data_IF_919683346711
#
_entry.id   IF_919683346711
#
_cell.length_a   1.000
_cell.length_b   1.000
_cell.length_c   1.000
_cell.angle_alpha   90.00
_cell.angle_beta   90.00
_cell.angle_gamma   90.00
#
_symmetry.space_group_name_H-M   'P 1'
#
loop_
_entity.id
_entity.type
_entity.pdbx_description
1 polymer ?
#
# COMPACT_ATOMS: atom_id res chain seq x y z
N UNK A 1 -3.53 25.46 -19.18
CA UNK A 1 -2.32 24.65 -18.70
C UNK A 1 -1.56 25.46 -17.70
N UNK A 2 -1.78 25.44 -16.57
CA UNK A 2 -0.88 25.99 -15.28
C UNK A 2 -0.35 25.06 -14.53
N UNK A 3 0.97 25.15 -14.36
CA UNK A 3 1.85 24.52 -13.92
C UNK A 3 2.02 24.47 -12.68
N UNK A 4 1.73 23.13 -12.25
CA UNK A 4 2.07 23.13 -10.83
C UNK A 4 3.43 23.46 -10.33
N UNK A 5 3.67 24.18 -10.01
CA UNK A 5 5.19 24.26 -9.14
C UNK A 5 5.13 22.87 -7.78
N UNK A 6 5.96 22.25 -8.08
CA UNK A 6 6.32 21.27 -7.26
C UNK A 6 6.39 21.62 -5.63
N UNK A 7 5.36 21.51 -4.66
CA UNK A 7 5.34 22.33 -3.38
C UNK A 7 6.65 22.12 -2.94
N UNK A 8 7.39 23.21 -2.62
CA UNK A 8 8.53 23.29 -1.77
C UNK A 8 8.18 22.81 -0.30
N UNK A 9 8.51 21.24 -0.13
CA UNK A 9 8.30 20.86 1.23
C UNK A 9 9.69 21.63 2.13
N UNK A 10 8.73 22.21 3.10
CA UNK A 10 9.71 22.90 4.46
C UNK A 10 10.23 21.98 5.31
N UNK A 11 11.37 21.42 5.11
CA UNK A 11 12.16 20.69 5.57
C UNK A 11 11.99 20.35 6.97
N UNK A 12 10.55 21.15 7.86
CA UNK A 12 10.94 21.24 8.90
C UNK A 12 10.26 20.23 10.08
N UNK A 13 9.86 19.39 9.59
CA UNK A 13 8.65 18.21 10.38
C UNK A 13 9.89 16.89 10.53
N UNK A 14 10.15 16.39 9.09
CA UNK A 14 11.07 15.32 8.92
C UNK A 14 12.11 14.63 9.37
N UNK A 15 12.40 15.70 9.80
CA UNK A 15 14.24 15.60 10.53
C UNK A 15 14.70 14.93 11.80
N UNK A 16 13.57 14.63 12.37
CA UNK A 16 14.07 14.04 13.96
C UNK A 16 13.72 12.68 14.78
N UNK A 17 13.73 11.88 13.55
CA UNK A 17 13.66 10.05 13.60
C UNK A 17 15.09 9.29 13.05
N UNK A 18 15.50 10.05 12.60
CA UNK A 18 16.42 8.86 12.32
C UNK A 18 18.13 9.17 13.23
N UNK A 19 18.15 8.96 14.05
CA UNK A 19 19.27 8.95 15.14
C UNK A 19 19.02 8.43 16.31
N UNK A 20 20.04 6.92 16.03
CA UNK A 20 20.37 6.19 17.34
C UNK A 20 20.63 4.59 16.97
N UNK A 21 21.68 4.20 16.09
CA UNK A 21 22.23 2.87 16.28
C UNK A 21 23.30 3.29 15.33
N UNK A 22 25.01 4.28 16.17
CA UNK A 22 25.85 3.83 15.51
C UNK A 22 26.87 2.55 16.29
N UNK A 23 26.62 1.39 16.11
CA UNK A 23 27.50 0.47 16.61
C UNK A 23 28.87 -0.01 16.17
N UNK A 24 29.81 0.35 16.80
CA UNK A 24 31.22 -0.10 16.59
C UNK A 24 31.58 -1.93 15.72
N UNK A 25 31.35 -1.90 14.82
CA UNK A 25 31.84 -3.16 14.45
C UNK A 25 33.67 -3.49 14.22
N UNK A 26 34.04 -3.82 15.38
CA UNK A 26 35.31 -4.23 14.84
C UNK A 26 35.29 -5.30 13.89
N UNK A 27 36.71 -4.83 13.14
CA UNK A 27 37.38 -5.77 12.43
C UNK A 27 37.92 -7.10 13.07
N UNK A 28 37.65 -8.63 12.78
CA UNK A 28 38.26 -9.36 13.02
C UNK A 28 37.99 -10.45 11.37
N UNK A 29 39.70 -10.01 11.09
CA UNK A 29 40.13 -11.61 9.58
C UNK A 29 39.92 -12.30 10.46
N UNK A 30 39.53 -13.57 9.45
CA UNK A 30 40.01 -14.59 9.86
C UNK A 30 39.99 -15.60 8.53
N UNK A 31 40.78 -15.67 7.95
CA UNK A 31 40.94 -16.78 7.06
C UNK A 31 41.52 -18.27 7.33
N UNK A 32 41.02 -19.31 6.61
CA UNK A 32 41.61 -20.25 6.35
C UNK A 32 40.25 -21.31 5.52
N UNK A 33 41.07 -21.42 4.26
CA UNK A 33 40.82 -22.82 3.52
C UNK A 33 40.56 -24.61 4.03
N UNK A 34 39.99 -25.18 3.47
CA UNK A 34 40.23 -26.75 3.05
C UNK A 34 39.11 -26.98 2.29
N UNK A 35 38.98 -27.19 1.37
CA UNK A 35 39.17 -28.43 0.57
C UNK A 35 38.64 -29.84 0.49
N UNK A 36 37.81 -30.21 -0.22
CA UNK A 36 36.80 -31.51 0.32
C UNK A 36 35.82 -31.80 -1.06
N UNK A 37 36.29 -32.82 -2.11
CA UNK A 37 36.05 -33.42 -3.27
C UNK A 37 35.26 -34.81 -3.40
N UNK A 38 34.30 -34.49 -3.70
CA UNK A 38 32.86 -36.10 -3.73
C UNK A 38 32.07 -36.46 -4.69
N UNK A 39 32.91 -37.11 -5.61
CA UNK A 39 31.88 -37.59 -6.80
C UNK A 39 30.88 -38.62 -6.24
N UNK A 40 29.74 -38.10 -7.09
CA UNK A 40 28.71 -39.47 -6.80
C UNK A 40 27.61 -39.62 -7.69
N UNK A 41 27.90 -40.56 -8.80
CA UNK A 41 27.50 -40.66 -10.07
C UNK A 41 25.68 -41.20 -9.92
N UNK A 42 24.77 -40.87 -10.79
CA UNK A 42 23.63 -41.43 -11.58
C UNK A 42 23.03 -42.87 -11.06
N UNK A 43 21.80 -42.55 -11.27
CA UNK A 43 21.18 -43.55 -11.68
C UNK A 43 19.55 -43.01 -12.70
N UNK A 44 19.00 -43.38 -13.70
CA UNK A 44 18.29 -43.19 -13.98
C UNK A 44 17.14 -44.67 -13.85
N UNK A 45 16.25 -44.29 -14.03
CA UNK A 45 14.63 -45.30 -13.64
C UNK A 45 13.62 -44.54 -13.81
N UNK A 46 13.37 -45.05 -15.50
CA UNK A 46 12.30 -44.93 -16.54
C UNK A 46 10.56 -45.56 -15.85
N UNK A 47 9.63 -45.66 -15.65
CA UNK A 47 8.44 -46.24 -16.02
C UNK A 47 7.65 -45.62 -16.01
N UNK A 48 6.66 -45.50 -17.52
CA UNK A 48 5.41 -45.68 -17.58
C UNK A 48 3.99 -45.24 -17.37
N UNK A 49 3.76 -44.62 -18.05
CA UNK A 49 2.20 -44.77 -18.51
C UNK A 49 0.71 -45.53 -17.80
N UNK A 50 -0.36 -45.08 -17.48
CA UNK A 50 -1.21 -45.58 -17.80
C UNK A 50 -2.87 -44.76 -17.67
N UNK A 51 -3.61 -44.22 -18.77
CA UNK A 51 -4.03 -43.31 -18.69
C UNK A 51 -5.49 -43.98 -18.56
N UNK A 52 -6.34 -43.38 -18.13
CA UNK A 52 -7.97 -43.68 -18.12
C UNK A 52 -8.76 -42.34 -18.04
N UNK A 53 -9.57 -42.29 -19.52
CA UNK A 53 -10.34 -41.54 -19.64
C UNK A 53 -11.68 -42.07 -19.48
N UNK A 54 -12.57 -41.32 -18.53
CA UNK A 54 -13.95 -41.10 -18.45
C UNK A 54 -14.89 -39.95 -18.28
N UNK A 55 -15.05 -39.75 -19.67
CA UNK A 55 -16.73 -38.71 -20.10
C UNK A 55 -17.39 -37.91 -19.43
N UNK A 56 -17.75 -37.37 -20.00
CA UNK A 56 -18.40 -35.63 -19.82
C UNK A 56 -19.68 -36.23 -19.32
N UNK A 57 -20.25 -35.41 -18.19
CA UNK A 57 -21.40 -34.89 -17.79
C UNK A 57 -21.68 -33.13 -17.88
N UNK A 58 -22.29 -33.31 -18.89
CA UNK A 58 -23.00 -31.50 -18.36
C UNK A 58 -23.89 -31.62 -17.56
N UNK A 59 -23.83 -30.42 -16.81
CA UNK A 59 -25.11 -30.26 -15.95
C UNK A 59 -24.99 -28.38 -15.82
N UNK A 60 -25.48 -27.72 -16.91
CA UNK A 60 -25.67 -26.10 -16.64
C UNK A 60 -26.71 -25.95 -15.91
N UNK A 61 -25.98 -25.37 -14.62
CA UNK A 61 -27.36 -24.81 -13.82
C UNK A 61 -26.48 -23.02 -13.25
N UNK A 62 -27.28 -22.12 -14.30
CA UNK A 62 -26.93 -20.84 -13.25
C UNK A 62 -27.52 -20.58 -12.18
N UNK A 63 -27.48 -20.09 -11.04
CA UNK A 63 -27.73 -19.31 -9.96
C UNK A 63 -28.26 -18.20 -10.62
N UNK A 64 -29.76 -17.55 -10.83
CA UNK A 64 -30.17 -16.29 -10.58
C UNK A 64 -29.95 -15.82 -9.75
N UNK A 65 -29.28 -14.72 -9.96
CA UNK A 65 -29.00 -13.97 -8.60
C UNK A 65 -30.49 -12.59 -8.14
N UNK A 66 -31.41 -13.56 -7.51
CA UNK A 66 -32.27 -12.40 -7.06
C UNK A 66 -31.63 -11.57 -6.49
N UNK A 67 -31.79 -10.18 -6.75
CA UNK A 67 -31.32 -8.23 -6.42
C UNK A 67 -32.50 -8.71 -5.04
N UNK A 68 -32.51 -8.88 -3.93
CA UNK A 68 -32.75 -8.13 -2.90
C UNK A 68 -31.75 -7.09 -2.40
N UNK A 69 -32.14 -5.72 -2.44
CA UNK A 69 -31.74 -4.80 -1.88
C UNK A 69 -31.99 -4.78 0.00
N UNK A 70 -30.88 -4.76 -0.08
CA UNK A 70 -30.36 -5.14 1.65
C UNK A 70 -29.42 -3.47 1.68
N UNK A 71 -29.64 -2.51 2.16
CA UNK A 71 -29.41 -1.91 3.21
C UNK A 71 -28.71 -2.55 4.61
N UNK A 72 -27.47 -2.60 4.20
CA UNK A 72 -26.60 -3.54 5.29
C UNK A 72 -25.08 -3.83 5.17
N UNK A 73 -24.22 -2.55 5.24
CA UNK A 73 -22.99 -2.69 5.25
C UNK A 73 -23.09 -4.34 6.31
N UNK A 74 -22.30 -5.49 5.90
CA UNK A 74 -22.00 -6.44 7.10
C UNK A 74 -21.50 -6.28 8.35
N UNK A 75 -20.91 -5.18 8.82
CA UNK A 75 -20.31 -4.91 9.50
C UNK A 75 -21.28 -4.50 10.97
N UNK A 76 -20.63 -5.26 12.00
CA UNK A 76 -21.22 -5.30 13.10
C UNK A 76 -21.09 -3.86 14.08
N UNK A 77 -22.00 -3.38 14.33
CA UNK A 77 -21.64 -1.66 15.16
C UNK A 77 -21.16 -1.97 16.17
N UNK A 78 -22.25 -2.98 16.78
CA UNK A 78 -21.82 -3.34 18.35
C UNK A 78 -20.54 -3.37 18.51
N UNK A 79 -20.04 -4.54 17.81
CA UNK A 79 -18.67 -4.54 17.98
C UNK A 79 -17.71 -3.81 17.65
N UNK A 80 -17.99 -2.93 16.76
CA UNK A 80 -17.04 -1.57 16.03
C UNK A 80 -17.02 -0.72 17.03
N UNK A 81 -17.81 -0.63 18.01
CA UNK A 81 -18.35 0.53 18.89
C UNK A 81 -17.30 0.08 20.42
N UNK A 82 -17.71 -1.53 20.54
CA UNK A 82 -16.76 -2.23 21.60
C UNK A 82 -15.83 -2.25 21.46
N UNK A 83 -15.07 -2.35 20.44
CA UNK A 83 -12.89 -2.41 20.16
C UNK A 83 -12.94 -1.44 19.70
N UNK A 84 -13.12 -0.39 19.14
CA UNK A 84 -12.60 0.80 18.42
C UNK A 84 -13.42 2.14 18.75
N UNK A 85 -14.25 2.32 19.28
CA UNK A 85 -14.95 3.21 19.73
C UNK A 85 -15.23 3.50 18.30
N UNK A 86 -15.31 3.09 17.13
CA UNK A 86 -16.37 3.87 16.26
C UNK A 86 -17.36 3.15 15.68
N UNK A 87 -18.30 4.09 15.03
CA UNK A 87 -19.35 4.10 14.11
C UNK A 87 -19.11 3.21 13.09
N UNK A 88 -19.85 2.37 11.90
CA UNK A 88 -19.87 2.20 10.73
C UNK A 88 -19.61 3.06 9.95
N UNK A 89 -18.72 3.03 8.65
CA UNK A 89 -18.46 3.86 7.97
C UNK A 89 -19.83 3.33 6.57
N UNK A 90 -20.24 5.12 6.27
CA UNK A 90 -20.96 4.54 4.90
C UNK A 90 -20.37 4.40 3.75
N UNK A 91 -20.18 3.35 2.63
CA UNK A 91 -20.19 3.23 1.92
C UNK A 91 -20.37 4.36 0.61
N UNK A 92 -18.84 5.15 0.49
CA UNK A 92 -19.40 6.45 -0.92
C UNK A 92 -20.47 5.63 -1.78
N UNK A 93 -20.70 5.79 -2.82
CA UNK A 93 -21.20 5.19 -3.89
C UNK A 93 -20.30 5.58 -5.06
N UNK A 94 -20.32 4.16 -6.14
CA UNK A 94 -18.92 4.30 -6.77
C UNK A 94 -19.34 5.46 -7.91
N UNK A 95 -18.11 6.05 -8.04
CA UNK A 95 -18.78 7.17 -9.36
C UNK A 95 -18.63 6.53 -10.42
N UNK A 96 -19.78 7.22 -11.02
CA UNK A 96 -20.07 6.70 -12.85
C UNK A 96 -18.96 6.92 -13.94
N UNK A 97 -17.96 7.96 -13.31
CA UNK A 97 -16.83 7.91 -14.41
C UNK A 97 -15.66 8.28 -13.55
N UNK A 98 -14.38 8.34 -13.16
CA UNK A 98 -12.68 8.25 -13.27
C UNK A 98 -13.07 9.54 -12.98
N UNK A 99 -12.73 10.46 -12.07
CA UNK A 99 -12.10 11.89 -11.41
C UNK A 99 -11.09 12.54 -11.89
N UNK A 100 -10.18 11.23 -12.01
CA UNK A 100 -8.96 11.93 -12.29
C UNK A 100 -8.50 10.81 -13.73
N UNK A 101 -8.29 11.48 -14.63
CA UNK A 101 -8.24 10.42 -16.08
C UNK A 101 -6.35 10.17 -15.75
N UNK A 102 -5.77 8.73 -15.16
CA UNK A 102 -4.32 8.49 -15.11
C UNK A 102 -3.49 8.41 -16.96
N UNK A 103 -2.61 9.16 -17.21
CA UNK A 103 -2.21 9.10 -18.30
C UNK A 103 -0.99 8.10 -18.10
N UNK A 104 -0.89 6.74 -19.55
CA UNK A 104 0.64 5.87 -19.36
C UNK A 104 1.14 6.48 -20.31
N UNK A 105 1.36 7.58 -21.02
CA UNK A 105 2.67 8.60 -21.53
C UNK A 105 3.13 9.32 -20.76
N UNK A 106 2.57 9.92 -19.75
CA UNK A 106 2.98 10.95 -19.17
C UNK A 106 1.99 10.71 -17.39
N UNK A 107 2.89 10.10 -16.50
CA UNK A 107 2.18 9.66 -15.45
C UNK A 107 1.57 10.54 -14.46
N UNK A 108 0.16 10.58 -14.23
CA UNK A 108 -0.53 11.84 -13.40
C UNK A 108 -0.61 11.89 -12.12
N UNK A 109 0.39 13.26 -11.72
CA UNK A 109 0.62 13.57 -10.53
C UNK A 109 -0.57 13.89 -9.49
N UNK A 110 -0.74 13.25 -8.42
CA UNK A 110 -1.85 13.67 -7.48
C UNK A 110 -1.63 13.55 -6.10
N UNK A 111 -2.45 14.54 -5.34
CA UNK A 111 -2.36 14.11 -3.57
C UNK A 111 -3.46 14.59 -3.55
N UNK A 112 -4.56 14.58 -4.39
CA UNK A 112 -6.08 15.14 -4.32
C UNK A 112 -7.31 14.96 -5.26
N UNK A 113 -8.01 13.92 -5.15
CA UNK A 113 -9.15 13.33 -6.13
C UNK A 113 -10.27 14.73 -6.47
N UNK A 114 -10.80 15.03 -7.03
CA UNK A 114 -11.94 16.18 -7.49
C UNK A 114 -12.78 15.30 -7.18
N UNK A 115 -13.57 16.07 -6.40
CA UNK A 115 -14.53 15.91 -5.50
C UNK A 115 -15.28 16.48 -4.77
N UNK A 116 -16.77 16.74 -4.86
CA UNK A 116 -18.08 17.35 -3.43
C UNK A 116 -18.03 16.74 -2.69
N UNK A 117 -17.78 15.38 -2.72
CA UNK A 117 -18.56 14.03 -1.57
C UNK A 117 -17.48 14.32 -0.31
N UNK A 118 -17.74 14.33 0.64
CA UNK A 118 -16.95 14.30 1.90
C UNK A 118 -16.57 13.00 1.69
N UNK A 119 -15.46 12.47 0.94
CA UNK A 119 -14.92 11.19 1.30
C UNK A 119 -13.59 12.24 1.28
N UNK A 120 -12.96 10.63 1.87
CA UNK A 120 -11.13 11.18 1.89
C UNK A 120 -10.81 9.30 1.65
N UNK A 121 -9.43 9.33 1.21
CA UNK A 121 -8.33 8.45 0.97
C UNK A 121 -7.87 8.16 1.35
N UNK A 122 -7.29 6.61 2.51
CA UNK A 122 -6.53 6.50 3.72
C UNK A 122 -5.55 5.47 2.20
N UNK A 123 -4.66 6.10 2.86
CA UNK A 123 -3.10 5.04 1.91
C UNK A 123 -2.33 4.72 3.25
N UNK A 124 -1.78 3.98 3.11
CA UNK A 124 -0.76 3.27 4.02
C UNK A 124 0.55 2.51 3.73
N UNK A 125 1.82 3.58 3.94
CA UNK A 125 3.02 2.88 3.17
C UNK A 125 4.24 2.16 4.18
N UNK A 126 4.89 2.11 3.14
CA UNK A 126 6.22 1.07 3.62
C UNK A 126 5.86 -0.28 3.68
N UNK A 127 5.34 -1.23 5.03
CA UNK A 127 5.59 -2.41 5.31
C UNK A 127 6.66 -2.76 6.36
N UNK A 128 6.74 -1.98 7.27
CA UNK A 128 7.21 -2.37 8.54
C UNK A 128 6.83 -2.81 9.83
N UNK A 129 5.99 -2.77 10.13
CA UNK A 129 5.09 -3.23 10.88
C UNK A 129 4.45 -4.59 10.19
N UNK A 130 3.90 -5.20 11.37
CA UNK A 130 3.20 -6.75 10.35
C UNK A 130 2.75 -7.18 11.89
N UNK A 131 1.40 -6.18 12.14
CA UNK A 131 0.57 -6.62 13.60
C UNK A 131 -0.75 -7.32 12.85
N UNK A 132 -0.64 -8.57 13.33
CA UNK A 132 -1.88 -9.58 12.95
C UNK A 132 -3.20 -8.97 13.66
N UNK A 133 -3.50 -8.23 14.59
CA UNK A 133 -4.73 -7.36 15.41
C UNK A 133 -5.40 -6.32 14.24
N UNK A 134 -4.02 -5.48 13.27
CA UNK A 134 -4.44 -4.84 11.85
C UNK A 134 -5.36 -5.61 11.24
N UNK A 135 -4.71 -6.59 10.60
CA UNK A 135 -5.80 -7.64 9.66
C UNK A 135 -7.06 -8.02 10.14
N UNK A 136 -7.35 -8.02 11.28
CA UNK A 136 -8.67 -8.21 12.50
C UNK A 136 -9.09 -6.56 12.05
N UNK A 137 -8.28 -5.73 12.25
CA UNK A 137 -9.24 -4.09 12.28
C UNK A 137 -9.75 -4.47 10.47
N UNK A 138 -8.72 -3.90 9.57
CA UNK A 138 -9.51 -4.31 8.42
C UNK A 138 -10.77 -4.92 8.03
N UNK A 139 -10.89 -6.12 8.40
CA UNK A 139 -12.42 -7.01 8.59
C UNK A 139 -13.40 -6.74 9.00
N UNK A 140 -12.84 -6.24 10.06
CA UNK A 140 -14.21 -5.66 11.29
C UNK A 140 -14.62 -4.18 10.13
N UNK A 141 -13.78 -3.52 10.14
CA UNK A 141 -14.32 -2.09 9.84
C UNK A 141 -14.82 -1.97 8.43
N UNK A 142 -14.09 -2.29 7.57
CA UNK A 142 -14.44 -3.13 6.35
C UNK A 142 -14.76 -1.51 5.00
N UNK A 143 -13.41 -0.29 5.47
CA UNK A 143 -12.91 0.47 4.28
C UNK A 143 -11.85 0.37 3.91
N UNK A 144 -12.17 0.60 2.64
CA UNK A 144 -10.91 0.36 1.25
C UNK A 144 -9.46 1.07 1.95
N UNK A 145 -8.45 0.66 1.80
CA UNK A 145 -7.42 1.23 1.85
C UNK A 145 -6.44 0.68 0.67
N UNK A 146 -5.72 1.42 0.56
CA UNK A 146 -4.20 1.68 -0.53
C UNK A 146 -3.22 1.29 -0.01
N UNK A 147 -2.66 0.46 0.21
CA UNK A 147 -1.14 -0.10 0.59
C UNK A 147 0.06 0.38 -0.26
N UNK A 148 0.76 1.01 0.07
CA UNK A 148 2.27 1.12 -1.22
C UNK A 148 3.41 0.58 -0.56
N UNK A 149 3.81 -0.54 -0.80
CA UNK A 149 4.77 -1.86 -0.42
C UNK A 149 5.94 -1.46 -0.85
N UNK A 150 6.84 -1.93 0.16
CA UNK A 150 8.54 -1.55 -0.60
C UNK A 150 9.12 -2.59 0.28
N UNK A 151 10.18 -3.76 -0.93
CA UNK A 151 10.49 -5.32 -0.72
C UNK A 151 11.31 -5.33 0.22
N UNK A 152 11.85 -4.12 0.40
CA UNK A 152 12.88 -4.41 1.38
C UNK A 152 12.41 -4.34 3.15
N UNK A 153 10.95 -3.83 3.32
CA UNK A 153 10.35 -3.40 4.39
C UNK A 153 9.59 -5.16 4.52
N UNK A 154 8.82 -5.74 3.17
CA UNK A 154 8.11 -6.68 3.44
C UNK A 154 8.82 -8.01 2.98
N UNK A 155 9.92 -8.71 2.12
CA UNK A 155 10.18 -9.23 1.69
C UNK A 155 10.55 -10.84 3.14
N UNK A 156 10.45 -10.04 4.78
CA UNK A 156 10.67 -10.41 5.64
C UNK A 156 9.58 -11.71 6.07
N UNK A 157 8.43 -11.17 5.42
CA UNK A 157 6.42 -11.48 5.83
C UNK A 157 5.88 -11.09 4.31
N UNK A 158 6.10 -11.51 3.52
CA UNK A 158 4.48 -11.36 2.07
C UNK A 158 3.20 -11.88 2.20
N UNK A 159 3.25 -13.31 3.30
CA UNK A 159 2.18 -14.03 3.30
C UNK A 159 1.59 -12.72 4.47
N UNK A 160 1.83 -11.79 5.62
CA UNK A 160 1.33 -10.83 5.83
C UNK A 160 0.25 -9.88 5.20
N UNK A 161 0.97 -9.33 4.05
CA UNK A 161 0.04 -8.66 2.91
C UNK A 161 -0.90 -9.05 2.42
N UNK A 162 -0.52 -10.27 1.97
CA UNK A 162 -1.31 -11.54 0.85
C UNK A 162 -2.62 -11.44 1.89
N UNK A 163 -2.31 -11.75 3.43
CA UNK A 163 -3.54 -12.11 3.96
C UNK A 163 -4.65 -10.25 4.30
N UNK A 164 -4.11 -9.63 4.20
CA UNK A 164 -4.50 -8.10 4.10
C UNK A 164 -4.91 -7.56 3.01
N UNK A 165 -4.29 -7.95 1.62
CA UNK A 165 -4.86 -8.24 0.37
C UNK A 165 -6.41 -8.64 0.08
N UNK A 166 -6.32 -10.11 0.76
CA UNK A 166 -7.35 -11.11 0.89
C UNK A 166 -8.70 -10.65 1.73
N UNK A 167 -8.65 -9.84 2.14
CA UNK A 167 -9.77 -9.35 2.98
C UNK A 167 -10.61 -8.57 1.69
N UNK A 168 -9.94 -8.50 0.79
CA UNK A 168 -10.92 -7.43 -0.01
C UNK A 168 -11.09 -5.93 -0.09
N UNK A 169 -10.16 -5.43 0.94
CA UNK A 169 -10.38 -4.20 1.24
C UNK A 169 -9.32 -3.51 0.99
N UNK A 170 -8.06 -4.31 0.70
CA UNK A 170 -6.69 -3.67 0.43
C UNK A 170 -6.14 -3.99 -1.05
N UNK A 171 -6.35 -2.58 -1.88
CA UNK A 171 -5.59 -2.64 -3.11
C UNK A 171 -3.31 -1.86 -2.63
N UNK A 172 -2.99 -3.06 -3.62
CA UNK A 172 -1.32 -3.04 -3.15
C UNK A 172 -0.91 -2.06 -4.20
N UNK A 173 -0.27 -1.11 -4.11
CA UNK A 173 0.36 -0.11 -4.59
C UNK A 173 2.07 -0.01 -5.16
N UNK A 174 2.82 0.78 -5.44
CA UNK A 174 4.31 0.68 -5.64
C UNK A 174 4.79 1.19 -5.01
N UNK A 175 6.00 1.22 -4.07
CA UNK A 175 6.67 1.69 -3.70
C UNK A 175 7.96 2.12 -3.75
N UNK A 176 8.85 1.07 -4.63
CA UNK A 176 10.13 1.37 -5.01
C UNK A 176 10.65 -0.77 -4.35
N UNK A 177 11.36 -1.04 -4.32
CA UNK A 177 12.64 -1.74 -4.12
C UNK A 177 13.35 -1.58 -2.57
N UNK A 178 13.88 -0.62 -2.40
CA UNK A 178 14.99 -0.41 -1.44
C UNK A 178 14.26 0.82 -0.70
N UNK A 179 13.30 1.38 -1.06
CA UNK A 179 12.74 2.81 -0.06
C UNK A 179 13.72 4.20 -0.37
N UNK A 180 14.49 4.01 -1.16
CA UNK A 180 15.43 5.67 -1.10
C UNK A 180 14.59 6.81 -1.65
N UNK A 181 14.90 7.35 -0.25
CA UNK A 181 14.42 8.79 -0.18
C UNK A 181 15.03 10.06 -0.91
N UNK A 182 16.10 9.41 -1.43
CA UNK A 182 16.93 10.26 -2.23
C UNK A 182 16.66 9.96 -3.92
N UNK A 183 15.58 9.71 -4.48
CA UNK A 183 15.42 9.23 -5.49
C UNK A 183 16.12 10.23 -6.61
N UNK A 184 15.43 11.56 -6.36
CA UNK A 184 16.07 12.56 -7.29
C UNK A 184 16.80 12.68 -7.68
N UNK A 185 18.26 11.97 -6.69
CA UNK A 185 19.75 11.82 -6.61
C UNK A 185 20.57 10.82 -8.00
N UNK A 186 19.25 9.59 -7.83
CA UNK A 186 19.54 8.52 -8.29
C UNK A 186 19.79 8.82 -10.17
N UNK A 187 20.60 8.28 -10.99
CA UNK A 187 20.65 8.00 -12.17
C UNK A 187 18.78 7.65 -12.97
N UNK A 188 18.48 7.55 -14.10
CA UNK A 188 17.19 6.98 -14.45
C UNK A 188 17.48 5.81 -14.42
N UNK A 189 18.61 5.00 -14.43
CA UNK A 189 18.57 3.85 -14.64
C UNK A 189 18.37 2.44 -13.43
N UNK A 190 18.91 3.53 -11.98
CA UNK A 190 18.58 2.88 -11.00
C UNK A 190 17.49 3.52 -10.34
N UNK A 191 16.84 4.73 -10.61
CA UNK A 191 15.48 4.54 -10.72
C UNK A 191 14.34 3.72 -11.03
N UNK A 192 14.79 3.62 -12.72
CA UNK A 192 14.28 2.86 -13.13
C UNK A 192 14.06 1.13 -12.35
N UNK A 193 14.88 0.57 -11.93
CA UNK A 193 15.54 -0.92 -11.73
C UNK A 193 14.29 -0.27 -10.35
N UNK A 194 14.29 0.23 -9.37
CA UNK A 194 13.95 0.24 -8.22
C UNK A 194 12.22 0.21 -8.34
N UNK A 195 11.68 1.06 -9.47
CA UNK A 195 10.27 0.85 -9.83
C UNK A 195 9.51 -0.15 -10.10
N UNK A 196 10.33 -0.75 -11.16
CA UNK A 196 10.27 -2.23 -12.17
C UNK A 196 10.44 -3.13 -11.92
N UNK A 197 11.46 -2.83 -10.59
CA UNK A 197 12.15 -4.24 -9.79
C UNK A 197 11.16 -4.68 -8.93
N UNK A 198 10.23 -3.26 -8.35
CA UNK A 198 9.22 -3.56 -7.48
C UNK A 198 7.91 -4.11 -7.56
N UNK A 199 7.59 -3.58 -9.07
CA UNK A 199 6.64 -3.87 -9.98
C UNK A 199 6.29 -5.53 -10.14
N UNK A 200 7.96 -6.03 -10.89
CA UNK A 200 8.41 -7.62 -10.87
C UNK A 200 7.76 -8.47 -9.74
N UNK A 201 8.52 -7.35 -8.25
CA UNK A 201 8.08 -8.34 -7.29
C UNK A 201 6.22 -8.49 -6.65
N UNK A 202 5.75 -7.42 -6.77
CA UNK A 202 4.70 -7.44 -5.94
C UNK A 202 3.51 -8.26 -7.43
N UNK A 203 3.86 -8.49 -8.42
CA UNK A 203 2.92 -9.21 -9.60
C UNK A 203 3.51 -10.48 -9.36
N UNK A 204 4.79 -10.98 -8.61
CA UNK A 204 5.41 -12.57 -8.12
C UNK A 204 4.53 -12.63 -7.37
N UNK A 205 4.32 -12.18 -5.74
CA UNK A 205 3.61 -12.45 -4.59
C UNK A 205 2.78 -12.27 -4.35
N UNK A 206 1.88 -11.72 -5.21
CA UNK A 206 0.40 -10.98 -5.06
C UNK A 206 -0.69 -11.27 -6.18
N UNK A 207 0.08 -11.37 -7.38
CA UNK A 207 -0.39 -11.59 -8.65
C UNK A 207 -1.04 -10.24 -9.04
N UNK A 208 -0.72 -9.58 -8.36
CA UNK A 208 -1.04 -7.53 -8.31
C UNK A 208 -0.12 -7.13 -9.78
N UNK A 209 -0.83 -6.27 -10.46
CA UNK A 209 -0.39 -5.39 -11.08
C UNK A 209 -0.40 -3.55 -10.65
N UNK A 210 0.33 -3.28 -10.27
CA UNK A 210 0.21 -1.80 -9.36
C UNK A 210 0.38 -0.86 -11.18
N UNK A 211 -0.76 0.01 -11.07
CA UNK A 211 -0.42 0.90 -11.30
C UNK A 211 -0.63 2.21 -11.24
N UNK A 212 -0.12 2.90 -10.26
CA UNK A 212 0.01 4.18 -9.54
C UNK A 212 0.98 3.13 -8.83
N UNK A 213 1.91 4.67 -8.39
CA UNK A 213 3.38 4.65 -7.94
C UNK A 213 3.19 5.70 -6.20
N UNK A 214 3.81 5.53 -5.45
CA UNK A 214 4.07 5.94 -4.44
C UNK A 214 5.26 6.54 -4.37
N UNK A 215 6.14 7.69 -4.46
CA UNK A 215 7.63 7.80 -4.36
C UNK A 215 8.07 8.16 -2.81
N UNK A 216 9.12 7.37 -2.54
CA UNK A 216 9.27 7.38 -0.86
C UNK A 216 9.72 8.98 -0.81
N UNK A 217 9.49 9.08 0.64
CA UNK A 217 9.03 10.25 0.73
C UNK A 217 8.64 11.62 -0.37
N UNK A 218 7.85 11.06 -0.46
CA UNK A 218 7.31 12.32 -1.73
C UNK A 218 8.21 12.73 -2.56
N UNK A 219 9.55 12.40 -2.59
CA UNK A 219 10.63 12.84 -3.24
C UNK A 219 10.93 12.20 -4.48
N UNK A 220 10.49 13.35 -5.90
CA UNK A 220 10.54 13.28 -7.17
C UNK A 220 10.06 13.93 -8.48
N UNK A 221 11.05 13.54 -8.83
CA UNK A 221 11.59 14.48 -10.52
C UNK A 221 10.97 13.90 -11.48
N UNK A 222 11.87 14.93 -13.08
CA UNK A 222 10.87 14.56 -14.66
C UNK A 222 11.59 13.01 -14.50
N UNK A 223 12.54 12.40 -13.72
CA UNK A 223 13.51 11.32 -14.40
C UNK A 223 12.91 10.01 -13.60
N UNK A 224 12.08 10.17 -12.33
CA UNK A 224 11.81 9.44 -11.68
C UNK A 224 10.06 9.04 -12.01
N UNK A 225 9.33 10.72 -13.24
CA UNK A 225 8.22 10.43 -13.68
C UNK A 225 8.58 9.57 -15.33
N UNK A 226 9.52 9.57 -15.69
CA UNK A 226 9.97 9.11 -16.80
C UNK A 226 10.53 7.54 -16.63
N UNK A 227 10.63 7.47 -15.64
CA UNK A 227 10.98 5.81 -15.26
C UNK A 227 10.00 4.98 -14.72
N UNK A 228 8.79 5.54 -14.25
CA UNK A 228 7.51 5.41 -13.74
C UNK A 228 6.54 4.78 -15.13
N UNK A 229 6.98 5.49 -16.12
CA UNK A 229 6.39 5.51 -17.47
C UNK A 229 6.90 3.99 -17.96
N UNK A 230 8.28 4.04 -18.01
CA UNK A 230 8.59 2.76 -18.58
C UNK A 230 8.38 1.60 -17.71
N UNK A 231 7.92 1.41 -16.68
CA UNK A 231 7.93 0.59 -15.47
C UNK A 231 6.02 0.00 -15.47
N UNK A 232 5.15 1.06 -16.61
CA UNK A 232 4.30 0.90 -16.78
C UNK A 232 2.91 1.68 -15.77
N UNK A 233 3.50 2.78 -14.84
CA UNK A 233 3.15 3.16 -14.19
C UNK A 233 1.90 4.01 -14.52
N UNK A 234 0.89 4.40 -14.28
CA UNK A 234 0.31 5.70 -15.30
C UNK A 234 0.05 6.68 -13.81
N UNK A 235 0.11 6.52 -12.85
CA UNK A 235 -0.52 7.45 -11.53
C UNK A 235 0.72 7.87 -10.33
N UNK A 236 1.02 8.57 -9.97
CA UNK A 236 1.96 8.91 -9.14
C UNK A 236 0.99 10.01 -7.78
N UNK A 237 1.35 9.18 -7.02
CA UNK A 237 0.31 9.23 -5.56
C UNK A 237 0.98 10.39 -4.24
N UNK A 238 0.60 11.20 -4.34
CA UNK A 238 1.12 12.24 -3.13
C UNK A 238 -0.35 12.15 -2.15
N UNK A 239 0.36 13.32 -1.23
CA UNK A 239 -0.86 13.48 0.24
C UNK A 239 -1.01 14.61 0.42
N UNK A 240 -2.14 14.91 1.05
CA UNK A 240 -2.70 16.30 1.86
C UNK A 240 -2.50 16.10 3.13
N UNK A 241 -2.81 15.30 3.97
CA UNK A 241 -2.40 15.28 4.99
C UNK A 241 -1.85 13.56 5.53
N UNK A 242 -1.17 13.54 6.72
CA UNK A 242 -1.16 12.47 7.04
C UNK A 242 -1.17 12.31 8.72
N UNK A 243 -1.64 10.76 9.00
CA UNK A 243 -1.55 10.68 10.43
C UNK A 243 -0.26 10.06 10.78
N UNK A 244 0.59 11.08 12.09
CA UNK A 244 1.37 10.76 12.82
C UNK A 244 1.21 9.87 14.01
N UNK A 245 1.90 9.40 14.67
CA UNK A 245 1.32 8.77 15.78
C UNK A 245 0.63 8.77 16.50
N UNK A 246 0.13 9.84 16.78
CA UNK A 246 -1.03 10.37 17.76
C UNK A 246 -2.08 11.81 17.36
N UNK A 247 -1.53 12.15 16.38
CA UNK A 247 -2.29 13.47 15.88
C UNK A 247 -1.80 13.35 14.13
N UNK A 248 -2.76 14.34 13.53
CA UNK A 248 -2.99 14.47 12.19
C UNK A 248 -2.02 15.55 11.92
N UNK A 249 -0.95 15.65 11.02
CA UNK A 249 -0.26 16.40 10.53
C UNK A 249 -1.19 16.93 8.65
N UNK A 250 -1.28 18.26 8.83
CA UNK A 250 -2.17 19.47 7.71
C UNK A 250 -1.13 20.03 6.97
N UNK A 251 -1.29 20.03 5.59
CA UNK A 251 -0.08 21.05 4.56
C UNK A 251 -1.16 22.73 5.07
N UNK A 252 -2.41 22.03 5.32
CA UNK A 252 -2.98 23.69 5.34
C UNK A 252 -3.26 24.17 6.95
N UNK A 253 -3.25 25.30 6.96
CA UNK A 253 -3.09 26.01 8.44
C UNK A 253 -4.85 25.77 8.90
N UNK A 254 -5.89 25.70 8.34
CA UNK A 254 -7.33 25.29 8.89
C UNK A 254 -7.18 23.85 9.68
N UNK A 255 -6.35 23.07 8.99
CA UNK A 255 -6.47 21.62 9.73
C UNK A 255 -7.58 20.90 9.70
N UNK A 256 -8.17 21.11 8.50
CA UNK A 256 -9.45 20.38 8.19
C UNK A 256 -9.36 19.75 7.04
N UNK A 257 -9.74 18.25 7.12
CA UNK A 257 -10.00 17.60 5.57
C UNK A 257 -10.60 18.01 4.76
N UNK A 258 -10.32 18.16 3.36
CA UNK A 258 -11.23 18.73 2.68
C UNK A 258 -11.61 17.36 1.65
N UNK A 259 -12.80 17.65 0.77
CA UNK A 259 -12.87 17.11 -0.03
C UNK A 259 -11.97 15.91 -1.27
N UNK A 260 -11.83 14.74 -1.22
CA UNK A 260 -11.04 14.21 -1.89
C UNK A 260 -9.59 14.08 -1.27
N UNK A 261 -9.27 14.30 -0.50
CA UNK A 261 -7.63 13.81 0.31
C UNK A 261 -7.72 12.78 0.08
N UNK A 262 -6.27 12.64 -0.07
CA UNK A 262 -5.07 11.50 -0.13
C UNK A 262 -4.59 12.02 1.36
N UNK A 263 -5.06 10.94 2.40
CA UNK A 263 -4.52 10.86 3.75
C UNK A 263 -3.23 9.53 3.47
N UNK A 264 -1.87 9.73 4.24
CA UNK A 264 -0.84 8.88 4.30
C UNK A 264 -0.88 8.82 5.22
N UNK A 265 -0.63 7.52 5.63
CA UNK A 265 -0.23 6.36 6.81
C UNK A 265 0.86 5.82 6.71
N UNK A 266 1.53 5.02 7.30
CA UNK A 266 2.74 4.37 7.79
C UNK A 266 2.46 3.00 8.67
N UNK A 267 3.19 1.79 8.01
CA UNK A 267 2.94 0.85 8.55
C UNK A 267 4.53 0.64 9.73
N UNK A 268 3.74 1.16 11.14
CA UNK A 268 4.31 1.30 12.14
C UNK A 268 4.26 -0.21 13.77
N UNK A 269 4.94 0.01 14.20
CA UNK A 269 4.72 -0.96 15.17
C UNK A 269 5.03 0.19 16.74
N UNK A 270 5.27 -0.80 17.93
CA UNK A 270 5.31 0.38 19.09
C UNK A 270 6.63 0.58 19.22
N UNK A 271 7.65 0.23 18.29
CA UNK A 271 8.85 1.01 18.34
C UNK A 271 8.76 2.43 17.83
N UNK A 272 8.05 2.38 16.93
CA UNK A 272 7.70 3.78 16.01
C UNK A 272 6.81 4.69 16.58
N UNK A 273 5.61 3.97 17.28
CA UNK A 273 4.61 4.41 17.83
C UNK A 273 4.90 4.94 19.12
N UNK A 274 5.47 5.07 19.80
CA UNK A 274 5.88 5.36 21.32
C UNK A 274 4.97 4.42 22.29
N UNK A 275 5.23 3.00 21.57
CA UNK A 275 4.88 1.75 22.51
C UNK A 275 3.40 1.75 22.58
N UNK A 276 2.86 2.34 21.28
CA UNK A 276 1.25 2.22 20.69
C UNK A 276 1.14 1.03 19.91
N UNK A 277 0.04 0.44 19.10
CA UNK A 277 0.12 -0.34 18.18
C UNK A 277 -0.76 0.43 17.01
N UNK A 278 -0.37 -0.12 15.77
CA UNK A 278 -0.96 0.15 14.79
C UNK A 278 -2.30 0.86 14.53
N UNK A 279 -2.99 -0.53 15.24
CA UNK A 279 -4.62 -0.46 15.31
C UNK A 279 -4.88 0.72 16.27
N UNK A 280 -4.19 1.13 16.71
CA UNK A 280 -4.92 2.19 17.87
C UNK A 280 -4.36 3.42 17.22
N UNK A 281 -3.18 3.75 16.62
CA UNK A 281 -2.85 4.77 15.06
C UNK A 281 -4.18 4.77 14.75
N UNK A 282 -4.70 3.92 13.74
CA UNK A 282 -5.63 3.34 12.94
C UNK A 282 -7.01 4.37 13.25
N UNK A 283 -7.38 3.76 14.64
CA UNK A 283 -8.76 4.10 15.56
C UNK A 283 -8.66 5.26 15.60
N UNK A 284 -7.59 6.21 16.06
CA UNK A 284 -7.83 7.57 16.18
C UNK A 284 -7.97 8.25 14.92
N UNK A 285 -7.16 7.47 13.51
CA UNK A 285 -7.11 8.15 12.22
C UNK A 285 -9.20 8.55 11.95
N UNK A 286 -9.53 6.58 12.10
CA UNK A 286 -10.87 6.54 12.20
C UNK A 286 -11.79 7.25 12.09
N UNK A 287 -11.89 7.43 14.04
CA UNK A 287 -11.94 8.41 14.85
C UNK A 287 -12.22 10.28 14.49
N UNK A 288 -11.41 10.93 13.71
CA UNK A 288 -10.71 11.82 13.78
C UNK A 288 -11.62 11.86 12.19
N UNK A 289 -11.64 11.20 11.06
CA UNK A 289 -12.45 11.20 9.56
C UNK A 289 -14.24 11.20 9.70
N UNK A 290 -14.35 10.41 10.82
CA UNK A 290 -15.94 10.52 11.32
C UNK A 290 -16.39 11.91 12.28
N UNK A 291 -15.41 12.00 12.86
CA UNK A 291 -15.95 13.56 13.95
C UNK A 291 -15.79 15.02 13.06
N UNK A 292 -15.07 14.47 11.87
CA UNK A 292 -15.20 15.73 10.49
C UNK A 292 -16.15 15.17 9.33
N UNK A 293 -17.30 14.38 9.66
CA UNK A 293 -18.17 13.83 8.64
C UNK A 293 -17.36 13.52 7.58
N UNK A 294 -16.49 12.97 7.59
CA UNK A 294 -16.22 12.48 6.00
C UNK A 294 -16.26 10.40 6.22
N UNK A 295 -16.14 9.82 4.95
CA UNK A 295 -16.16 8.60 4.92
C UNK A 295 -15.11 8.75 4.36
N UNK A 296 -14.05 7.05 4.33
CA UNK A 296 -13.48 6.70 3.58
C UNK A 296 -13.89 5.96 1.91
N UNK A 297 -13.35 6.44 0.87
CA UNK A 297 -12.98 6.21 0.01
C UNK A 297 -11.99 5.13 -0.89
N UNK A 298 -11.85 4.21 -2.06
CA UNK A 298 -11.44 3.39 -2.28
C UNK A 298 -10.69 4.39 -3.74
N UNK A 299 -9.57 4.65 -3.33
CA UNK A 299 -8.69 5.92 -4.79
C UNK A 299 -8.87 5.37 -5.95
N UNK A 300 -8.76 4.00 -6.40
CA UNK A 300 -8.60 2.73 -7.55
C UNK A 300 -9.92 3.20 -8.37
N UNK A 301 -11.14 3.64 -7.78
CA UNK A 301 -12.54 3.63 -8.20
C UNK A 301 -12.57 5.23 -8.82
N UNK A 302 -12.00 6.33 -8.41
CA UNK A 302 -11.72 7.60 -8.91
C UNK A 302 -10.58 7.57 -9.46
N UNK A 303 -9.36 7.07 -10.10
CA UNK A 303 -8.35 7.22 -10.73
C UNK A 303 -7.84 6.40 -11.49
#
# INVERSE_FOLDING_TARGET
MTDIEPAQWTRRGFGRFLGGAAGLATLGSFAAACTGSGNGTANAGDLAASGSAVAAGDASASPTASSSGADGSGVDADLLMQRYGLKPFTAPATPATKAIALDPQNPTIFAKVPTSEKICFVTVDDGIDKDPAFIQMVKDVQVPITISLADTLIRDDYAYFEKLHETGFVSIQNHTVNHPLSMPSMGYQEQFDEIAGQQTKLHKEYGVTPYIFRPPGGNYDSVTREACRAAGLKGMMLWKEAMEIQDMEYQTSDRHLQPGDVILCHFRGPAQLKGETMVKMMTRLYSHIQAQGFTVADVTRYV
#
